data_IF_215515477810
#
_entry.id   IF_215515477810
#
_cell.length_a   1.000
_cell.length_b   1.000
_cell.length_c   1.000
_cell.angle_alpha   90.00
_cell.angle_beta   90.00
_cell.angle_gamma   90.00
#
_symmetry.space_group_name_H-M   'P 1'
#
loop_
_entity.id
_entity.type
_entity.pdbx_description
1 polymer ?
#
# COMPACT_ATOMS: atom_id res chain seq x y z
N UNK A 1 -5.76 -5.62 8.91
CA UNK A 1 -5.11 -5.61 7.86
C UNK A 1 -4.19 -5.20 7.28
N UNK A 2 -2.74 -5.40 6.91
CA UNK A 2 -1.97 -4.50 6.49
C UNK A 2 -2.17 -3.77 4.75
N UNK A 3 -2.27 -2.02 4.55
CA UNK A 3 -2.91 -1.83 3.22
C UNK A 3 -1.15 -1.46 2.52
N UNK A 4 -1.15 -1.51 1.03
CA UNK A 4 -0.49 -1.05 0.11
C UNK A 4 -1.13 -0.14 -0.62
N UNK A 5 -0.09 0.86 -1.12
CA UNK A 5 -0.51 1.64 -2.14
C UNK A 5 0.20 1.67 -3.35
N UNK A 6 -1.13 1.08 -4.43
CA UNK A 6 -0.42 0.38 -5.78
C UNK A 6 -0.47 1.71 -7.00
N UNK A 7 0.84 2.27 -7.66
CA UNK A 7 0.90 2.65 -8.46
C UNK A 7 2.51 2.52 -9.64
N UNK A 8 1.60 3.14 -10.46
CA UNK A 8 3.34 2.81 -11.72
C UNK A 8 3.12 1.72 -12.62
N UNK A 9 3.52 1.77 -13.64
CA UNK A 9 3.29 0.46 -14.14
C UNK A 9 3.42 -1.12 -13.31
N UNK A 10 3.16 -2.09 -14.35
CA UNK A 10 2.96 -3.67 -13.86
C UNK A 10 3.92 -3.72 -12.84
N UNK A 11 5.43 -3.51 -13.37
CA UNK A 11 6.83 -4.06 -12.99
C UNK A 11 6.54 -3.83 -11.41
N UNK A 12 6.20 -2.32 -11.37
CA UNK A 12 6.32 -1.83 -10.09
C UNK A 12 5.20 -2.18 -9.20
N UNK A 13 3.86 -2.14 -9.60
CA UNK A 13 2.71 -3.18 -9.06
C UNK A 13 2.70 -4.18 -8.57
N UNK A 14 3.51 -5.24 -9.25
CA UNK A 14 4.00 -6.61 -8.61
C UNK A 14 4.69 -6.22 -7.58
N UNK A 15 6.24 -5.38 -7.41
CA UNK A 15 6.64 -5.53 -6.74
C UNK A 15 6.23 -4.93 -5.18
N UNK A 16 4.78 -3.79 -4.96
CA UNK A 16 3.92 -3.48 -4.02
C UNK A 16 3.35 -4.56 -3.87
N UNK A 17 2.71 -5.55 -4.72
CA UNK A 17 2.31 -6.75 -4.11
C UNK A 17 2.88 -7.54 -2.92
N UNK A 18 4.52 -7.75 -4.01
CA UNK A 18 4.51 -8.80 -3.35
C UNK A 18 5.22 -8.44 -1.90
N UNK A 19 6.28 -7.31 -1.76
CA UNK A 19 6.46 -6.68 -0.51
C UNK A 19 5.02 -7.06 0.49
N UNK A 20 4.16 -6.42 0.34
CA UNK A 20 2.46 -6.15 1.14
C UNK A 20 2.17 -7.62 1.46
N UNK A 21 2.01 -8.36 0.65
CA UNK A 21 1.52 -10.04 0.95
C UNK A 21 2.80 -10.59 1.85
N UNK A 22 3.96 -10.46 1.48
CA UNK A 22 4.65 -11.28 2.40
C UNK A 22 4.71 -10.51 4.24
N UNK A 23 4.59 -9.11 3.65
CA UNK A 23 4.10 -8.77 5.19
C UNK A 23 3.01 -9.31 6.00
N UNK A 24 1.69 -9.09 5.31
CA UNK A 24 0.57 -9.88 6.05
C UNK A 24 0.85 -11.02 6.27
N UNK A 25 1.53 -11.78 5.16
CA UNK A 25 1.43 -13.18 5.25
C UNK A 25 2.40 -13.53 7.00
N UNK A 26 3.23 -13.01 6.80
CA UNK A 26 4.19 -12.85 8.20
C UNK A 26 2.84 -12.30 9.77
N UNK A 27 2.48 -11.80 9.12
CA UNK A 27 1.66 -11.33 10.54
C UNK A 27 0.07 -12.02 10.47
N UNK A 28 0.39 -13.34 9.52
CA UNK A 28 -1.18 -14.11 9.65
C UNK A 28 -2.85 -12.98 8.83
N UNK A 29 -2.40 -11.99 8.51
CA UNK A 29 -3.25 -10.70 8.69
C UNK A 29 -3.68 -11.04 7.08
N UNK A 30 -4.74 -10.20 6.84
CA UNK A 30 -4.87 -9.95 5.34
C UNK A 30 -5.00 -8.87 4.86
N UNK A 31 -4.72 -8.54 3.42
CA UNK A 31 -4.09 -7.15 2.67
C UNK A 31 -5.35 -6.78 1.95
N UNK A 32 -4.76 -5.11 1.79
CA UNK A 32 -5.49 -4.51 1.07
C UNK A 32 -4.98 -3.69 0.08
N UNK A 33 -5.47 -3.55 -0.86
CA UNK A 33 -4.49 -2.61 -1.65
C UNK A 33 -5.41 -1.42 -2.19
N UNK A 34 -4.50 -0.30 -1.76
CA UNK A 34 -5.05 0.83 -2.22
C UNK A 34 -4.65 1.09 -4.10
N UNK A 35 -5.80 1.14 -4.52
CA UNK A 35 -5.48 1.28 -6.49
C UNK A 35 -6.22 2.59 -6.33
N UNK A 36 -6.44 3.65 -6.11
CA UNK A 36 -7.50 4.55 -6.12
C UNK A 36 -6.85 5.84 -6.93
N UNK A 37 -5.13 5.31 -7.08
CA UNK A 37 -4.29 6.11 -8.11
C UNK A 37 -4.86 5.45 -9.59
N UNK A 38 -5.03 4.66 -10.20
CA UNK A 38 -5.54 4.14 -10.98
C UNK A 38 -7.04 4.76 -11.41
N UNK A 39 -7.23 5.77 -12.39
CA UNK A 39 -8.41 6.51 -12.85
C UNK A 39 -8.21 6.45 -14.44
N UNK A 40 -9.11 7.30 -14.76
CA UNK A 40 -9.36 7.47 -16.78
C UNK A 40 -8.27 8.63 -16.47
N UNK A 41 -7.22 9.38 -15.86
CA UNK A 41 -6.14 10.11 -16.18
C UNK A 41 -5.16 9.74 -15.79
N UNK A 42 -5.03 8.55 -15.36
CA UNK A 42 -3.60 7.81 -14.95
C UNK A 42 -2.70 6.85 -16.18
N UNK A 43 -1.63 7.19 -16.37
CA UNK A 43 -0.77 7.05 -17.35
C UNK A 43 -0.74 5.44 -17.73
N UNK A 44 -0.83 5.09 -16.23
CA UNK A 44 -0.51 3.38 -16.47
C UNK A 44 -2.23 2.36 -15.78
N UNK A 45 -2.26 1.24 -16.52
CA UNK A 45 -3.45 0.16 -15.97
C UNK A 45 -2.79 -0.25 -14.89
N UNK A 46 -4.07 -0.51 -14.47
CA UNK A 46 -3.96 -1.71 -13.21
C UNK A 46 -3.67 -2.84 -13.53
N UNK A 47 -2.79 -3.81 -14.01
CA UNK A 47 -2.82 -4.80 -14.24
C UNK A 47 -2.47 -5.87 -13.25
N UNK A 48 -2.81 -5.69 -11.97
CA UNK A 48 -2.73 -6.96 -11.02
C UNK A 48 -3.75 -7.74 -10.92
N UNK A 49 -5.15 -7.41 -11.24
CA UNK A 49 -6.02 -8.12 -11.89
C UNK A 49 -6.08 -9.33 -12.68
N UNK A 50 -5.40 -8.86 -13.69
CA UNK A 50 -4.89 -10.55 -14.21
C UNK A 50 -4.04 -11.86 -13.90
N UNK A 51 -3.79 -11.31 -12.80
CA UNK A 51 -2.85 -12.40 -11.45
C UNK A 51 -3.93 -12.82 -11.01
N UNK A 52 -3.20 -13.97 -10.27
CA UNK A 52 -4.09 -14.37 -8.95
C UNK A 52 -4.22 -13.95 -7.73
N UNK A 53 -4.47 -12.74 -7.85
CA UNK A 53 -4.12 -11.87 -6.40
C UNK A 53 -4.99 -12.35 -5.05
N UNK A 54 -4.56 -12.61 -4.13
CA UNK A 54 -4.92 -12.69 -2.89
C UNK A 54 -4.67 -11.46 -1.77
N UNK A 55 -5.94 -10.66 -2.30
CA UNK A 55 -6.38 -9.28 -2.25
C UNK A 55 -7.42 -8.69 -1.65
N UNK A 56 -7.87 -7.57 -0.70
CA UNK A 56 -9.39 -6.75 -1.07
C UNK A 56 -8.74 -5.57 -1.61
N UNK A 57 -9.21 -5.27 -2.54
CA UNK A 57 -9.21 -4.33 -3.56
C UNK A 57 -10.05 -2.93 -3.26
N UNK A 58 -9.43 -1.93 -2.73
CA UNK A 58 -9.87 -0.10 -1.72
C UNK A 58 -10.62 -0.75 -0.79
N UNK A 59 -10.15 -1.45 0.35
CA UNK A 59 -11.06 -1.92 1.33
C UNK A 59 -11.67 -0.92 2.12
N UNK A 60 -12.81 -0.59 2.85
CA UNK A 60 -12.94 0.32 3.77
C UNK A 60 -12.15 0.83 4.82
N UNK A 61 -12.18 1.98 4.99
CA UNK A 61 -11.69 2.54 6.24
C UNK A 61 -9.96 2.78 6.17
N UNK A 62 -9.49 2.83 4.33
CA UNK A 62 -8.01 3.14 4.39
C UNK A 62 -7.73 4.86 4.27
N UNK A 63 -7.00 5.17 4.68
CA UNK A 63 -6.91 6.68 4.62
C UNK A 63 -7.13 7.29 3.35
N UNK A 64 -7.74 8.32 3.79
CA UNK A 64 -8.42 9.22 2.42
C UNK A 64 -6.61 9.91 1.72
N UNK A 65 -6.72 10.36 0.41
CA UNK A 65 -5.67 10.70 -0.27
C UNK A 65 -5.84 12.52 0.32
N UNK A 66 -4.40 12.98 0.73
CA UNK A 66 -4.28 14.13 1.26
C UNK A 66 -4.53 15.06 -0.19
N UNK A 67 -5.56 15.71 -0.60
CA UNK A 67 -6.25 16.89 -1.53
C UNK A 67 -6.29 18.11 -0.91
N UNK A 68 -6.81 18.20 0.39
CA UNK A 68 -6.90 19.47 0.83
C UNK A 68 -6.11 19.45 2.53
N UNK A 69 -4.90 20.08 2.19
CA UNK A 69 -4.54 20.42 3.97
C UNK A 69 -4.69 19.54 5.26
N UNK A 70 -3.57 20.21 5.88
CA UNK A 70 -2.85 19.49 7.47
C UNK A 70 -3.82 19.07 7.81
N UNK A 71 -4.82 20.10 8.24
CA UNK A 71 -6.02 19.18 8.81
C UNK A 71 -6.84 18.62 8.88
N UNK A 72 -7.25 18.04 7.67
CA UNK A 72 -8.26 17.25 7.34
C UNK A 72 -7.28 15.84 7.49
N UNK A 73 -6.12 15.98 7.41
CA UNK A 73 -5.07 14.46 7.43
C UNK A 73 -5.07 14.38 8.98
N UNK A 74 -5.03 15.44 9.71
CA UNK A 74 -5.09 14.78 10.92
C UNK A 74 -6.37 14.13 11.75
N UNK A 75 -7.38 14.75 11.29
CA UNK A 75 -9.00 14.12 11.89
C UNK A 75 -8.80 12.72 11.18
N UNK A 76 -8.36 12.75 9.95
CA UNK A 76 -8.62 11.19 9.13
C UNK A 76 -7.73 9.93 9.73
N UNK A 77 -6.62 10.78 10.46
CA UNK A 77 -5.41 9.74 11.14
C UNK A 77 -6.36 9.60 12.74
N UNK A 78 -7.26 10.29 13.47
CA UNK A 78 -7.67 9.89 14.66
C UNK A 78 -8.68 8.91 14.04
N UNK A 79 -9.68 8.74 12.91
CA UNK A 79 -10.63 7.90 12.51
C UNK A 79 -10.48 6.46 11.88
N UNK A 80 -9.22 6.82 11.53
CA UNK A 80 -8.99 5.39 10.33
C UNK A 80 -8.39 4.67 11.10
N UNK A 81 -9.10 3.30 10.53
CA UNK A 81 -8.32 2.06 10.94
C UNK A 81 -7.20 1.66 10.92
N UNK A 82 -5.87 2.66 9.88
CA UNK A 82 -4.40 2.40 10.01
C UNK A 82 -3.78 3.45 10.80
N UNK A 83 -3.30 2.39 11.76
CA UNK A 83 -2.83 3.00 12.57
C UNK A 83 -1.17 3.88 12.13
N UNK A 84 -0.50 3.25 10.91
CA UNK A 84 0.80 3.58 10.48
C UNK A 84 1.12 3.56 9.38
N UNK A 85 1.43 4.93 8.72
CA UNK A 85 1.71 4.92 7.18
C UNK A 85 3.51 4.93 7.14
N UNK A 86 3.69 3.65 6.39
CA UNK A 86 5.31 3.42 6.58
C UNK A 86 5.84 3.87 4.85
N UNK A 87 6.47 4.96 4.45
CA UNK A 87 6.95 5.17 3.69
C UNK A 87 8.39 4.61 2.92
N UNK A 88 8.75 3.93 2.26
CA UNK A 88 10.02 3.59 1.55
C UNK A 88 10.98 4.86 1.84
N UNK A 89 11.92 4.43 2.61
CA UNK A 89 13.05 5.99 2.87
C UNK A 89 13.87 6.18 1.61
N UNK A 90 14.26 4.81 0.69
CA UNK A 90 15.34 4.93 -0.05
C UNK A 90 15.42 3.69 -0.61
N UNK A 91 16.13 3.93 -1.73
CA UNK A 91 16.07 2.83 -2.93
C UNK A 91 15.96 1.80 -2.81
N UNK A 92 17.15 1.19 -1.72
CA UNK A 92 17.78 0.01 -1.44
C UNK A 92 16.92 -0.49 -0.68
N UNK A 93 17.38 -1.75 -0.13
CA UNK A 93 16.42 -2.72 0.42
C UNK A 93 16.26 -2.64 1.51
N UNK A 94 14.94 -2.31 2.45
CA UNK A 94 14.77 -2.48 3.83
C UNK A 94 13.87 -3.24 4.50
N UNK A 95 14.74 -3.93 5.37
CA UNK A 95 14.59 -4.98 6.26
C UNK A 95 13.50 -4.63 7.19
N UNK A 96 13.49 -3.49 7.41
CA UNK A 96 12.64 -2.75 8.45
C UNK A 96 10.96 -3.04 8.17
N UNK A 97 11.09 -3.02 6.79
CA UNK A 97 9.28 -3.19 6.51
C UNK A 97 9.06 -4.62 7.07
N UNK A 98 9.62 -5.54 7.22
CA UNK A 98 9.23 -6.90 8.12
C UNK A 98 8.55 -6.54 9.86
N UNK A 99 9.15 -5.44 9.94
CA UNK A 99 9.21 -4.88 11.40
C UNK A 99 7.45 -4.65 11.91
N UNK A 100 7.04 -4.35 10.35
CA UNK A 100 6.29 -3.42 10.77
C UNK A 100 4.62 -3.95 11.43
N UNK A 101 3.83 -3.08 12.15
CA UNK A 101 2.61 -3.93 12.94
C UNK A 101 1.26 -3.95 11.85
N UNK A 102 0.86 -4.97 12.62
CA UNK A 102 -0.65 -4.74 12.04
C UNK A 102 -1.22 -3.41 11.57
N UNK A 103 -2.03 -3.47 10.72
CA UNK A 103 -2.43 -2.20 10.36
C UNK A 103 -1.63 -0.68 10.06
N UNK A 104 -0.50 -1.35 9.50
CA UNK A 104 0.25 -0.52 8.78
C UNK A 104 0.21 -0.10 6.97
N UNK A 105 0.19 1.07 6.37
CA UNK A 105 0.09 1.44 5.01
C UNK A 105 1.20 1.75 4.47
N UNK A 106 1.63 0.51 3.79
CA UNK A 106 2.88 0.94 2.93
C UNK A 106 2.89 1.65 1.44
N UNK A 107 3.93 2.71 1.51
CA UNK A 107 3.98 3.76 0.61
C UNK A 107 5.26 3.30 0.10
N UNK A 108 5.64 3.54 -1.16
CA UNK A 108 6.80 2.78 -2.00
C UNK A 108 6.78 1.87 -3.25
N UNK A 109 8.14 1.96 -3.80
CA UNK A 109 7.96 0.66 -5.08
C UNK A 109 9.02 -0.05 -4.91
N UNK A 110 9.48 -0.38 -3.59
CA UNK A 110 10.33 -1.51 -2.92
C UNK A 110 11.01 -2.87 -4.38
N UNK A 111 11.12 -1.81 -5.06
CA UNK A 111 12.35 -2.20 -6.33
C UNK A 111 13.62 -2.94 -6.14
N UNK A 112 13.95 -3.30 -4.91
CA UNK A 112 15.28 -3.88 -4.91
C UNK A 112 15.06 -5.70 -4.77
N UNK A 113 16.58 -5.81 -5.14
CA UNK A 113 16.20 -7.73 -5.32
C UNK A 113 16.62 -8.80 -4.00
N UNK A 114 16.94 -7.64 -3.02
CA UNK A 114 17.68 -8.58 -1.47
C UNK A 114 16.29 -8.43 -0.59
#
# INVERSE_FOLDING_TARGET
MIYSRIRGGLGNQLFQYCVARSLADNLGTSLGLDVRDFNENSPYLMGLKHFNIRADFNPPGMIKHKKNGYFKYLIDAVRRKQKFVYKEPHLNFDKNVFSLPNSSYLKGYWQTEK
#
